data_IF_545437849776
#
_entry.id   IF_545437849776
#
_cell.length_a   1.000
_cell.length_b   1.000
_cell.length_c   1.000
_cell.angle_alpha   90.00
_cell.angle_beta   90.00
_cell.angle_gamma   90.00
#
_symmetry.space_group_name_H-M   'P 1'
#
loop_
_entity.id
_entity.type
_entity.pdbx_description
1 polymer ?
#
# COMPACT_ATOMS: atom_id res chain seq x y z
N UNK A 1 25.42 4.10 -16.91
CA UNK A 1 25.07 3.93 -15.22
C UNK A 1 24.08 2.28 -15.42
N UNK A 2 23.82 1.86 -16.22
CA UNK A 2 23.41 0.54 -16.08
C UNK A 2 24.41 -0.47 -15.61
N UNK A 3 25.16 -0.38 -16.45
CA UNK A 3 26.62 -1.45 -15.92
C UNK A 3 27.12 -1.21 -14.24
N UNK A 4 27.37 -0.30 -14.03
CA UNK A 4 27.87 0.12 -12.23
C UNK A 4 26.43 0.21 -11.27
N UNK A 5 24.88 -0.34 -11.55
CA UNK A 5 23.97 -0.44 -10.78
C UNK A 5 24.01 -1.87 -10.70
N UNK A 6 24.08 -2.65 -11.62
CA UNK A 6 24.57 -4.39 -12.02
C UNK A 6 25.95 -4.82 -11.50
N UNK A 7 26.72 -3.73 -11.39
CA UNK A 7 27.76 -4.65 -10.81
C UNK A 7 27.75 -4.39 -8.62
N UNK A 8 26.75 -3.18 -8.58
CA UNK A 8 26.50 -2.97 -7.53
C UNK A 8 25.58 -4.09 -6.73
N UNK A 9 24.74 -3.99 -7.58
CA UNK A 9 23.44 -5.24 -7.30
C UNK A 9 24.20 -6.34 -6.89
N UNK A 10 25.22 -7.03 -8.23
CA UNK A 10 25.87 -8.19 -7.79
C UNK A 10 26.64 -8.08 -6.89
N UNK A 11 27.55 -6.82 -6.28
CA UNK A 11 28.45 -7.10 -5.33
C UNK A 11 27.96 -6.71 -3.82
N UNK A 12 26.96 -6.51 -3.52
CA UNK A 12 25.66 -6.78 -2.59
C UNK A 12 25.27 -7.92 -2.36
N UNK A 13 25.34 -9.11 -3.49
CA UNK A 13 24.72 -10.04 -3.63
C UNK A 13 23.30 -10.20 -3.45
N UNK A 14 22.54 -9.11 -4.14
CA UNK A 14 21.12 -8.83 -4.17
C UNK A 14 20.33 -9.93 -4.73
N UNK A 15 19.68 -10.75 -4.09
CA UNK A 15 18.92 -12.07 -4.33
C UNK A 15 17.17 -11.89 -4.68
N UNK A 16 16.36 -10.62 -4.66
CA UNK A 16 14.93 -10.36 -5.08
C UNK A 16 15.51 -8.38 -5.11
N UNK A 17 14.60 -7.91 -6.59
CA UNK A 17 14.63 -6.72 -6.60
C UNK A 17 13.42 -6.37 -6.74
N UNK A 18 12.94 -5.51 -6.12
CA UNK A 18 11.71 -5.33 -5.88
C UNK A 18 11.27 -3.58 -6.17
N UNK A 19 10.27 -3.61 -7.20
CA UNK A 19 9.56 -2.01 -7.30
C UNK A 19 8.51 -1.43 -7.74
N UNK A 20 8.41 -0.78 -6.42
CA UNK A 20 7.63 0.08 -5.87
C UNK A 20 6.70 0.83 -7.27
N UNK A 21 5.65 1.32 -7.03
CA UNK A 21 5.29 2.44 -7.68
C UNK A 21 5.47 2.10 -9.94
N UNK A 22 5.43 0.74 -10.03
CA UNK A 22 6.10 0.57 -11.40
C UNK A 22 5.33 1.28 -12.66
N UNK A 23 3.67 1.85 -12.43
CA UNK A 23 3.46 2.91 -13.39
C UNK A 23 3.72 3.78 -13.97
N UNK A 24 4.85 4.27 -12.40
CA UNK A 24 5.05 6.01 -12.43
C UNK A 24 5.76 5.60 -13.60
N UNK A 25 6.90 4.99 -13.96
CA UNK A 25 7.77 4.71 -14.96
C UNK A 25 6.96 4.80 -16.43
N UNK A 26 6.07 4.29 -16.25
CA UNK A 26 4.89 3.49 -17.35
C UNK A 26 4.21 4.60 -17.90
N UNK A 27 3.83 5.41 -17.06
CA UNK A 27 3.10 5.98 -17.21
C UNK A 27 3.59 7.55 -18.69
N UNK A 28 5.05 7.62 -19.05
CA UNK A 28 5.94 8.39 -19.79
C UNK A 28 5.29 7.70 -21.09
N UNK A 29 5.42 9.05 -21.97
CA UNK A 29 5.80 8.54 -23.77
C UNK A 29 6.41 7.20 -23.96
N UNK A 30 5.68 7.19 -25.17
CA UNK A 30 5.92 5.44 -25.87
C UNK A 30 7.27 5.35 -25.84
N UNK A 31 7.83 5.98 -26.01
CA UNK A 31 9.38 5.50 -26.28
C UNK A 31 10.00 5.12 -24.59
N UNK A 32 9.86 6.16 -23.88
CA UNK A 32 10.01 6.10 -22.40
C UNK A 32 9.62 4.52 -21.56
N UNK A 33 8.41 4.32 -22.16
CA UNK A 33 7.99 3.23 -21.60
C UNK A 33 8.38 1.80 -22.06
N UNK A 34 8.89 1.92 -23.56
CA UNK A 34 9.66 0.77 -24.20
C UNK A 34 11.32 0.72 -23.49
N UNK A 35 11.87 1.69 -23.39
CA UNK A 35 13.44 2.12 -22.78
C UNK A 35 12.93 1.14 -21.70
N UNK A 36 11.98 1.45 -20.62
CA UNK A 36 11.90 0.95 -19.38
C UNK A 36 11.42 -0.34 -19.41
N UNK A 37 10.63 -1.27 -20.14
CA UNK A 37 10.93 -2.17 -20.64
C UNK A 37 11.85 -3.31 -20.50
N UNK A 38 12.48 -2.63 -21.82
CA UNK A 38 13.71 -3.47 -22.31
C UNK A 38 15.03 -3.68 -20.88
N UNK A 39 14.92 -2.34 -20.19
CA UNK A 39 16.05 -2.42 -18.80
C UNK A 39 15.14 -3.31 -17.78
N UNK A 40 14.02 -3.74 -17.70
CA UNK A 40 13.40 -4.70 -17.05
C UNK A 40 13.66 -5.96 -17.37
N UNK A 41 13.69 -5.97 -18.71
CA UNK A 41 14.00 -7.52 -19.47
C UNK A 41 15.43 -7.66 -19.51
N UNK A 42 16.40 -7.05 -19.35
CA UNK A 42 18.18 -6.68 -19.29
C UNK A 42 18.25 -7.23 -17.89
N UNK A 43 17.93 -6.34 -17.02
CA UNK A 43 18.47 -6.64 -15.77
C UNK A 43 17.88 -8.20 -15.18
N UNK A 44 16.82 -8.83 -15.38
CA UNK A 44 16.45 -9.97 -15.45
C UNK A 44 16.62 -11.29 -15.76
N UNK A 45 17.46 -10.63 -17.55
CA UNK A 45 18.45 -11.64 -17.58
C UNK A 45 20.12 -11.85 -16.97
N UNK A 46 19.98 -10.23 -16.27
CA UNK A 46 21.67 -10.38 -16.05
C UNK A 46 21.78 -10.38 -14.97
N UNK A 47 20.74 -10.24 -13.86
CA UNK A 47 21.07 -10.43 -12.20
C UNK A 47 20.61 -12.09 -12.02
N UNK A 48 19.55 -12.33 -12.92
CA UNK A 48 18.93 -14.25 -13.00
C UNK A 48 18.56 -14.39 -11.20
N UNK A 49 17.43 -13.01 -10.81
CA UNK A 49 16.88 -13.06 -9.90
C UNK A 49 15.67 -12.71 -9.83
N UNK A 50 14.58 -13.08 -8.78
CA UNK A 50 13.53 -12.64 -8.87
C UNK A 50 13.27 -10.98 -9.19
N UNK A 51 12.55 -10.57 -9.64
CA UNK A 51 11.87 -9.39 -9.89
C UNK A 51 10.72 -9.00 -9.45
N UNK A 52 10.04 -8.57 -8.74
CA UNK A 52 9.00 -7.97 -8.51
C UNK A 52 8.57 -6.74 -8.37
N UNK A 53 7.08 -6.71 -9.34
CA UNK A 53 6.72 -5.16 -9.85
C UNK A 53 5.61 -5.15 -8.67
N UNK A 54 5.63 -3.77 -7.89
CA UNK A 54 4.16 -3.73 -7.28
C UNK A 54 3.38 -2.19 -8.27
N UNK A 55 2.56 -2.10 -8.60
CA UNK A 55 1.94 -1.01 -8.89
C UNK A 55 0.17 -1.07 -8.83
N UNK A 56 -0.47 -0.18 -9.81
CA UNK A 56 -1.47 0.06 -10.74
C UNK A 56 -1.70 -1.23 -11.50
N UNK A 57 -2.82 -1.49 -12.16
CA UNK A 57 -3.39 -1.93 -13.40
C UNK A 57 -2.76 -1.61 -14.42
N UNK A 58 -2.55 0.11 -14.63
CA UNK A 58 -1.40 0.64 -15.61
C UNK A 58 -0.33 -0.84 -15.65
N UNK A 59 0.63 -0.51 -14.51
CA UNK A 59 1.76 -1.51 -14.74
C UNK A 59 1.34 -2.62 -15.20
N UNK A 60 0.65 -3.43 -14.81
CA UNK A 60 0.33 -4.58 -15.59
C UNK A 60 -0.35 -4.71 -16.52
N UNK A 61 -0.55 -3.79 -17.44
CA UNK A 61 -1.18 -3.23 -18.77
C UNK A 61 -0.20 -2.88 -19.60
N UNK A 62 0.78 -2.50 -18.84
CA UNK A 62 2.10 -2.34 -19.77
C UNK A 62 3.19 -3.45 -19.75
N UNK A 63 3.27 -4.37 -18.78
CA UNK A 63 4.17 -5.24 -19.16
C UNK A 63 3.52 -6.37 -20.09
N UNK A 64 1.94 -6.53 -19.67
CA UNK A 64 1.50 -7.53 -20.73
C UNK A 64 1.98 -7.03 -22.22
N UNK A 65 2.33 -5.40 -22.76
CA UNK A 65 2.52 -5.46 -23.77
C UNK A 65 3.99 -5.76 -24.30
N UNK A 66 4.49 -6.44 -23.81
CA UNK A 66 5.86 -7.01 -23.98
C UNK A 66 5.77 -8.76 -23.71
N UNK A 67 5.56 -9.41 -24.87
CA UNK A 67 5.34 -10.61 -24.52
C UNK A 67 6.63 -12.17 -23.37
N UNK A 68 7.60 -10.99 -23.61
CA UNK A 68 9.06 -11.81 -22.63
C UNK A 68 8.53 -11.09 -21.25
N UNK A 69 8.11 -10.24 -20.90
CA UNK A 69 7.95 -9.64 -20.14
C UNK A 69 6.87 -10.52 -19.40
N UNK A 70 5.54 -10.59 -19.99
CA UNK A 70 4.72 -11.68 -19.58
C UNK A 70 4.33 -12.62 -18.59
N UNK A 71 5.38 -13.38 -19.75
CA UNK A 71 5.69 -15.11 -19.31
C UNK A 71 6.61 -15.07 -17.77
N UNK A 72 7.23 -13.88 -17.10
CA UNK A 72 7.85 -13.80 -16.47
C UNK A 72 7.48 -13.26 -14.94
N UNK A 73 6.39 -12.48 -15.26
CA UNK A 73 5.71 -11.20 -14.53
C UNK A 73 4.18 -11.93 -14.13
N UNK A 74 4.44 -13.35 -13.19
CA UNK A 74 3.21 -13.70 -12.72
C UNK A 74 2.14 -12.72 -11.90
N UNK A 75 0.91 -12.17 -12.41
CA UNK A 75 -0.13 -11.05 -11.60
C UNK A 75 -0.15 -11.80 -10.40
N UNK A 76 0.08 -11.06 -9.15
CA UNK A 76 -0.99 -10.98 -7.77
C UNK A 76 -1.77 -9.91 -7.62
N UNK A 77 -2.63 -10.02 -7.58
CA UNK A 77 -3.48 -9.19 -7.20
C UNK A 77 -3.91 -9.03 -5.52
N UNK A 78 -3.30 -7.90 -4.94
CA UNK A 78 -4.04 -7.45 -3.68
C UNK A 78 -5.48 -7.16 -3.54
N UNK A 79 -6.13 -7.79 -3.14
CA UNK A 79 -7.59 -7.42 -2.51
C UNK A 79 -7.78 -5.82 -1.65
N UNK A 80 -8.71 -5.33 -1.18
CA UNK A 80 -8.58 -4.43 0.09
C UNK A 80 -9.16 -5.45 0.78
N UNK A 81 -8.65 -5.11 2.18
CA UNK A 81 -9.18 -5.75 3.30
C UNK A 81 -10.76 -5.82 3.43
N UNK A 82 -11.30 -7.08 3.95
CA UNK A 82 -12.66 -7.61 4.23
C UNK A 82 -12.77 -7.66 5.66
N UNK A 83 -14.04 -7.43 6.27
CA UNK A 83 -14.45 -7.82 7.90
C UNK A 83 -14.40 -9.18 7.75
N UNK A 84 -13.01 -9.65 8.26
CA UNK A 84 -13.04 -11.23 8.25
C UNK A 84 -11.80 -11.34 9.60
N UNK A 85 -11.14 -12.83 9.51
CA UNK A 85 -10.55 -12.78 10.71
C UNK A 85 -9.09 -12.39 10.40
N UNK A 86 -8.52 -12.74 9.24
CA UNK A 86 -7.48 -11.60 8.69
C UNK A 86 -7.23 -10.31 9.29
N UNK A 87 -8.32 -9.61 8.99
CA UNK A 87 -8.70 -8.35 9.19
C UNK A 87 -8.45 -7.91 10.40
N UNK A 88 -9.56 -8.85 11.71
CA UNK A 88 -9.17 -8.85 13.26
C UNK A 88 -7.32 -8.84 13.81
N UNK A 89 -7.19 -9.68 13.11
CA UNK A 89 -5.56 -10.36 13.38
C UNK A 89 -4.67 -9.00 13.24
N UNK A 90 -4.82 -8.26 11.86
CA UNK A 90 -4.46 -7.01 11.46
C UNK A 90 -5.07 -6.12 12.44
N UNK A 91 -5.84 -5.62 12.52
CA UNK A 91 -6.22 -4.58 14.21
C UNK A 91 -5.85 -4.68 15.58
N UNK A 92 -5.90 -6.00 16.37
CA UNK A 92 -4.89 -6.59 17.27
C UNK A 92 -3.32 -6.18 17.10
N UNK A 93 -2.75 -6.66 15.81
CA UNK A 93 -1.42 -5.81 15.50
C UNK A 93 -1.29 -4.10 15.99
N UNK A 94 -2.17 -3.92 15.15
CA UNK A 94 -2.34 -2.04 15.56
C UNK A 94 -2.51 -1.98 17.04
N UNK A 95 -3.38 -2.38 17.74
CA UNK A 95 -4.08 -2.15 18.80
C UNK A 95 -2.98 -2.35 20.05
N UNK A 96 -1.52 -3.31 19.78
CA UNK A 96 -0.58 -3.72 20.33
C UNK A 96 0.25 -2.87 20.50
N UNK A 97 0.62 -2.63 18.97
CA UNK A 97 1.97 -1.71 18.54
C UNK A 97 1.60 -0.20 18.77
N UNK A 98 0.13 0.24 19.20
CA UNK A 98 -0.40 1.72 19.58
C UNK A 98 -0.16 1.85 21.23
N UNK A 99 1.19 2.99 21.27
CA UNK A 99 1.66 3.38 23.08
C UNK A 99 0.38 3.65 24.10
N UNK A 100 -0.94 2.88 23.93
CA UNK A 100 -1.60 3.21 24.85
C UNK A 100 -2.20 2.47 25.90
N UNK A 101 -2.47 3.40 27.36
CA UNK A 101 -2.35 2.64 28.59
C UNK A 101 -3.37 1.49 28.75
N UNK A 102 -4.55 1.82 28.32
CA UNK A 102 -5.77 0.97 28.42
C UNK A 102 -5.94 0.02 27.06
N UNK A 103 -6.31 -1.61 27.28
CA UNK A 103 -6.63 -2.25 26.29
C UNK A 103 -7.52 -1.57 24.91
N UNK A 104 -7.33 -1.47 23.79
CA UNK A 104 -8.04 -1.14 22.97
C UNK A 104 -8.95 -2.08 22.10
N UNK A 105 -10.01 -2.20 22.45
CA UNK A 105 -11.24 -3.31 21.95
C UNK A 105 -11.39 -3.33 20.65
N UNK A 106 -10.65 -3.02 19.80
CA UNK A 106 -10.84 -2.85 18.43
C UNK A 106 -10.91 -4.24 17.52
N UNK A 107 -10.25 -5.68 18.34
CA UNK A 107 -9.60 -6.49 17.12
C UNK A 107 -11.30 -7.69 17.27
N UNK A 108 -12.45 -6.96 16.96
CA UNK A 108 -13.69 -7.61 16.81
C UNK A 108 -14.27 -7.48 15.18
N UNK A 109 -14.96 -8.28 14.66
CA UNK A 109 -15.78 -8.22 13.40
C UNK A 109 -16.78 -7.04 13.11
N UNK A 110 -16.86 -6.45 14.21
CA UNK A 110 -17.62 -5.50 14.09
C UNK A 110 -17.21 -3.81 14.01
N UNK A 111 -16.60 -3.72 15.04
CA UNK A 111 -15.52 -2.68 14.75
C UNK A 111 -14.50 -2.73 13.20
N UNK A 112 -14.18 -4.24 12.64
CA UNK A 112 -13.43 -4.33 11.51
C UNK A 112 -14.31 -3.98 10.35
N UNK A 113 -15.55 -4.02 9.91
CA UNK A 113 -16.56 -3.56 9.28
C UNK A 113 -16.19 -1.84 10.13
N UNK A 114 -16.81 -1.97 10.57
CA UNK A 114 -16.58 -0.02 10.62
C UNK A 114 -15.66 0.80 10.30
N UNK A 115 -14.35 0.42 10.70
CA UNK A 115 -13.25 0.91 10.38
C UNK A 115 -12.81 0.81 8.92
N UNK A 116 -13.04 -0.41 8.49
CA UNK A 116 -12.73 -0.58 6.98
C UNK A 116 -13.76 0.17 6.03
N UNK A 117 -14.98 0.13 6.37
CA UNK A 117 -15.89 1.18 5.92
C UNK A 117 -15.62 2.81 6.09
N UNK A 118 -15.07 3.31 6.78
CA UNK A 118 -14.38 4.14 6.73
C UNK A 118 -13.00 4.75 6.28
N UNK A 119 -12.12 3.84 6.36
CA UNK A 119 -11.08 3.97 5.36
C UNK A 119 -10.73 3.08 4.19
N UNK A 120 -12.11 2.90 3.63
CA UNK A 120 -12.34 2.53 2.11
C UNK A 120 -11.62 1.03 1.79
N UNK A 121 -11.44 0.38 2.83
CA UNK A 121 -10.49 -1.29 3.13
C UNK A 121 -9.05 -1.19 2.65
N UNK A 122 -8.18 -0.11 2.77
CA UNK A 122 -7.09 -0.11 2.55
C UNK A 122 -6.23 0.05 3.77
N UNK A 123 -5.04 -0.76 3.92
CA UNK A 123 -4.35 -0.62 4.87
C UNK A 123 -3.47 0.45 5.60
N UNK A 124 -3.55 1.35 4.44
CA UNK A 124 -2.60 2.73 4.72
C UNK A 124 -3.78 3.71 5.28
N UNK A 125 -4.85 3.63 5.15
CA UNK A 125 -6.06 4.64 5.86
C UNK A 125 -6.57 4.40 6.97
N UNK A 126 -6.58 2.91 7.09
CA UNK A 126 -6.74 1.96 8.18
C UNK A 126 -5.98 3.02 9.05
N UNK A 127 -4.40 2.42 9.02
CA UNK A 127 -3.29 3.14 9.48
C UNK A 127 -3.50 4.95 10.27
N UNK A 128 -3.66 5.39 8.92
CA UNK A 128 -4.46 6.87 9.33
C UNK A 128 -5.22 6.67 10.29
N UNK A 129 -6.73 6.24 9.83
CA UNK A 129 -7.47 6.42 10.86
C UNK A 129 -7.16 5.69 12.48
N UNK A 130 -6.56 4.87 12.64
CA UNK A 130 -6.15 4.46 13.92
C UNK A 130 -5.28 5.50 14.74
N UNK A 131 -4.10 6.43 14.22
CA UNK A 131 -3.38 7.40 14.64
C UNK A 131 -4.36 8.29 14.84
N UNK A 132 -4.96 8.52 14.01
CA UNK A 132 -5.70 9.49 14.18
C UNK A 132 -6.36 9.26 15.77
N UNK A 133 -7.30 8.58 16.11
CA UNK A 133 -7.89 7.89 17.04
C UNK A 133 -6.87 7.61 18.35
N UNK A 134 -5.73 6.97 18.24
CA UNK A 134 -4.98 6.99 19.39
C UNK A 134 -4.68 8.68 19.57
N UNK A 135 -4.07 9.33 18.94
CA UNK A 135 -3.95 11.12 19.20
C UNK A 135 -4.66 11.20 20.28
N UNK A 136 -6.15 11.48 19.84
CA UNK A 136 -7.02 12.09 20.24
C UNK A 136 -7.59 11.07 21.85
N UNK A 137 -7.28 9.86 21.75
CA UNK A 137 -7.23 8.72 23.01
C UNK A 137 -6.55 9.30 23.81
N UNK A 138 -5.16 9.80 24.05
CA UNK A 138 -4.00 10.48 24.35
C UNK A 138 -4.29 11.87 24.98
N UNK A 139 -4.70 12.37 24.08
CA UNK A 139 -5.33 13.85 24.73
C UNK A 139 -6.77 13.55 25.20
N UNK A 140 -7.40 13.45 25.05
CA UNK A 140 -8.55 13.49 25.92
C UNK A 140 -8.64 12.47 27.44
N UNK A 141 -7.22 11.72 27.54
CA UNK A 141 -7.30 10.78 28.71
C UNK A 141 -7.59 9.43 28.44
N UNK A 142 -8.78 9.45 27.29
CA UNK A 142 -9.26 8.22 27.38
C UNK A 142 -7.89 6.95 27.04
N UNK A 143 -7.13 6.72 26.52
CA UNK A 143 -5.86 6.00 27.09
C UNK A 143 -6.26 4.85 25.92
N UNK A 144 -7.10 4.73 25.28
CA UNK A 144 -7.71 3.44 24.39
C UNK A 144 -8.51 4.29 23.21
N UNK A 145 -8.31 3.36 22.07
CA UNK A 145 -9.27 3.15 20.87
C UNK A 145 -10.39 2.43 21.00
N UNK A 146 -11.95 3.60 20.42
CA UNK A 146 -13.48 3.03 21.24
C UNK A 146 -13.92 3.98 20.10
N UNK A 147 -15.65 3.84 20.15
CA UNK A 147 -16.21 4.37 19.67
C UNK A 147 -16.22 5.84 19.62
N UNK A 148 -15.84 6.81 21.27
CA UNK A 148 -15.82 8.00 21.35
C UNK A 148 -14.57 8.27 20.62
N UNK A 149 -13.04 7.84 20.69
CA UNK A 149 -11.96 8.72 20.55
C UNK A 149 -12.43 8.54 18.59
N UNK A 150 -12.67 7.37 17.82
CA UNK A 150 -12.93 7.02 16.75
C UNK A 150 -13.37 8.30 16.26
N UNK A 151 -14.74 8.63 16.93
CA UNK A 151 -15.71 10.07 16.74
C UNK A 151 -15.26 11.35 16.48
N UNK A 152 -14.56 11.02 17.48
CA UNK A 152 -13.46 12.44 17.50
C UNK A 152 -12.44 12.22 16.61
N UNK A 153 -11.67 11.51 16.10
CA UNK A 153 -10.44 11.53 15.14
C UNK A 153 -10.85 12.62 14.07
N UNK A 154 -9.96 13.76 13.89
CA UNK A 154 -9.99 14.38 12.66
C UNK A 154 -9.76 13.54 11.63
N UNK A 155 -10.25 12.75 10.71
CA UNK A 155 -10.04 11.35 9.79
C UNK A 155 -11.48 11.88 8.98
N UNK A 156 -10.73 12.07 7.50
CA UNK A 156 -11.50 11.88 6.62
C UNK A 156 -11.08 11.36 5.09
N UNK A 157 -12.21 10.18 5.13
CA UNK A 157 -11.91 8.85 4.00
C UNK A 157 -11.36 9.52 2.60
N UNK A 158 -11.06 8.52 1.82
CA UNK A 158 -10.63 9.09 0.80
C UNK A 158 -11.62 9.71 -0.38
N UNK A 159 -12.75 9.12 -0.19
CA UNK A 159 -13.87 9.44 -1.48
C UNK A 159 -14.79 10.59 -1.01
N UNK A 160 -14.45 10.76 0.39
CA UNK A 160 -15.26 11.90 1.17
C UNK A 160 -13.82 13.37 0.71
N UNK A 161 -13.17 13.09 0.97
CA UNK A 161 -11.99 14.10 0.77
C UNK A 161 -11.66 14.35 -1.10
N UNK A 162 -11.87 13.44 -1.58
CA UNK A 162 -11.87 13.90 -3.15
C UNK A 162 -13.52 14.80 -3.16
N UNK A 163 -14.30 14.65 -2.54
CA UNK A 163 -15.66 14.97 -3.00
C UNK A 163 -15.38 16.60 -2.02
N UNK A 164 -14.78 16.74 -1.15
CA UNK A 164 -14.26 17.96 -0.41
C UNK A 164 -13.75 18.84 -1.88
N UNK A 165 -12.70 18.53 -1.88
CA UNK A 165 -11.77 19.08 -3.15
C UNK A 165 -12.30 19.40 -3.94
N UNK A 166 -13.15 18.65 -5.26
CA UNK A 166 -13.89 18.92 -5.84
C UNK A 166 -14.68 19.91 -5.60
N UNK A 167 -15.78 20.01 -4.49
CA UNK A 167 -16.73 21.03 -3.99
C UNK A 167 -15.96 22.56 -4.30
N UNK A 168 -14.91 22.87 -3.82
CA UNK A 168 -13.51 23.57 -3.46
C UNK A 168 -13.29 24.62 -4.57
N UNK A 169 -13.52 23.16 -6.23
CA UNK A 169 -12.94 23.52 -7.30
C UNK A 169 -14.32 24.58 -8.13
N UNK A 170 -15.23 23.97 -7.40
CA UNK A 170 -16.19 24.91 -8.14
C UNK A 170 -16.93 26.42 -7.94
#
# INVERSE_FOLDING_TARGET
MEQLALALLRKVGVRMLVIDELHNVLAGNSVNRREFLNLLRFLGNELRIPLVGVGTRDAYLAIRSDDQLENRFEPMMLPVWEANDDCCSLLASFAASLPLRRPSSIATLDMARYLLTRSEGTIGELAHLLMAAALVAVESGEEAINHRTLSMADYTGPSERRRQFERELM
#
